data_IF_898904574990
#
_entry.id   IF_898904574990
#
_cell.length_a   1.000
_cell.length_b   1.000
_cell.length_c   1.000
_cell.angle_alpha   90.00
_cell.angle_beta   90.00
_cell.angle_gamma   90.00
#
_symmetry.space_group_name_H-M   'P 1'
#
loop_
_entity.id
_entity.type
_entity.pdbx_description
1 polymer ?
#
# COMPACT_ATOMS: atom_id res chain seq x y z
N UNK A 1 -6.51 6.63 -11.32
CA UNK A 1 -6.61 7.32 -10.15
C UNK A 1 -4.94 7.35 -9.78
N UNK A 2 -4.24 6.68 -10.50
CA UNK A 2 -2.48 6.70 -9.65
C UNK A 2 -1.99 8.00 -9.78
N UNK A 3 -2.35 9.09 -11.26
CA UNK A 3 -1.60 10.22 -10.96
C UNK A 3 -1.92 11.25 -9.97
N UNK A 4 -3.17 11.36 -9.26
CA UNK A 4 -3.26 12.06 -8.43
C UNK A 4 -3.02 12.02 -7.00
N UNK A 5 -2.60 10.85 -6.72
CA UNK A 5 -1.30 10.99 -5.10
C UNK A 5 -0.35 11.76 -5.80
N UNK A 6 0.24 11.65 -6.81
CA UNK A 6 1.65 12.08 -7.49
C UNK A 6 1.32 13.68 -7.59
N UNK A 7 0.71 13.70 -8.03
CA UNK A 7 0.21 15.19 -8.19
C UNK A 7 -0.09 16.14 -6.54
N UNK A 8 -0.47 15.66 -6.12
CA UNK A 8 -1.12 16.08 -4.68
C UNK A 8 0.46 16.10 -4.19
N UNK A 9 0.79 15.41 -3.79
CA UNK A 9 2.90 15.07 -3.23
C UNK A 9 3.22 15.99 -3.93
N UNK A 10 3.40 15.92 -5.42
CA UNK A 10 4.54 16.90 -5.63
C UNK A 10 3.89 18.61 -5.62
N UNK A 11 2.43 18.98 -5.67
CA UNK A 11 2.16 20.29 -5.02
C UNK A 11 2.68 20.36 -3.33
N UNK A 12 2.25 19.30 -2.87
CA UNK A 12 2.63 20.15 -1.06
C UNK A 12 4.03 20.19 -0.94
N UNK A 13 4.67 19.19 -2.00
CA UNK A 13 6.28 18.88 -1.92
C UNK A 13 6.92 20.47 -2.00
N UNK A 14 6.25 21.19 -3.28
CA UNK A 14 6.83 22.34 -3.37
C UNK A 14 6.67 23.60 -2.45
N UNK A 15 5.36 23.81 -2.52
CA UNK A 15 4.69 24.94 -1.65
C UNK A 15 4.78 24.60 -0.42
N UNK A 16 5.21 23.77 0.35
CA UNK A 16 5.62 23.59 1.67
C UNK A 16 7.50 23.24 2.09
N UNK A 17 7.88 23.31 0.87
CA UNK A 17 9.63 22.92 1.35
C UNK A 17 10.23 23.27 0.45
N UNK A 18 10.23 23.00 -1.18
CA UNK A 18 11.16 23.82 -1.56
C UNK A 18 10.73 25.18 -1.80
N UNK A 19 9.80 25.97 -2.07
CA UNK A 19 9.24 27.21 -2.35
C UNK A 19 9.65 28.41 -0.62
N UNK A 20 9.44 26.90 0.61
CA UNK A 20 9.96 27.77 1.49
C UNK A 20 11.39 27.69 2.09
N UNK A 21 12.07 27.08 1.85
CA UNK A 21 13.53 26.82 2.18
C UNK A 21 14.25 26.89 1.00
N UNK A 22 15.58 27.77 1.94
CA UNK A 22 16.27 27.84 0.90
C UNK A 22 17.55 26.63 1.46
N UNK A 23 18.37 26.15 0.49
CA UNK A 23 19.29 25.15 0.67
C UNK A 23 20.76 25.46 0.52
N UNK A 24 21.60 25.91 1.73
CA UNK A 24 22.73 26.29 1.58
C UNK A 24 23.33 24.46 0.94
N UNK A 25 23.70 23.44 1.50
CA UNK A 25 24.18 22.50 0.56
C UNK A 25 23.12 21.63 0.53
N UNK A 26 23.75 20.60 -0.50
CA UNK A 26 23.54 19.37 -0.87
C UNK A 26 22.81 18.59 0.43
N UNK A 27 24.09 18.48 1.00
CA UNK A 27 23.52 17.44 2.40
C UNK A 27 22.77 18.19 3.38
N UNK A 28 22.50 19.51 3.26
CA UNK A 28 21.18 19.92 4.22
C UNK A 28 19.71 19.40 3.21
N UNK A 29 19.93 19.71 1.78
CA UNK A 29 18.62 19.43 1.24
C UNK A 29 18.07 18.09 1.40
N UNK A 30 19.38 17.05 1.16
CA UNK A 30 19.38 15.70 1.51
C UNK A 30 18.75 15.67 2.58
N UNK A 31 18.52 16.00 3.65
CA UNK A 31 18.48 15.83 5.15
C UNK A 31 16.61 16.41 4.82
N UNK A 32 16.47 17.89 5.36
CA UNK A 32 15.14 18.31 4.99
C UNK A 32 13.95 17.41 3.99
N UNK A 33 14.54 17.21 2.62
CA UNK A 33 13.75 16.02 1.59
C UNK A 33 13.46 14.90 2.99
N UNK A 34 14.55 14.41 3.06
CA UNK A 34 14.11 13.28 3.84
C UNK A 34 12.96 13.11 5.13
N UNK A 35 13.52 14.03 6.38
CA UNK A 35 12.18 14.54 6.85
C UNK A 35 11.15 14.78 6.53
N UNK A 36 11.24 15.44 5.53
CA UNK A 36 9.51 16.17 5.00
C UNK A 36 8.99 14.74 4.44
N UNK A 37 9.49 14.29 3.90
CA UNK A 37 9.13 12.69 2.88
C UNK A 37 8.31 11.64 4.15
N UNK A 38 9.30 11.89 5.25
CA UNK A 38 8.92 10.91 6.60
C UNK A 38 7.10 11.39 6.92
N UNK A 39 7.64 12.76 7.37
CA UNK A 39 6.74 13.21 7.77
C UNK A 39 5.35 13.24 7.33
N UNK A 40 5.17 13.23 5.50
CA UNK A 40 4.27 12.85 4.56
C UNK A 40 3.75 11.54 4.94
N UNK A 41 4.77 10.66 4.39
CA UNK A 41 4.07 9.07 4.82
C UNK A 41 3.86 8.63 5.37
N UNK A 42 4.20 9.42 7.27
CA UNK A 42 3.61 8.60 8.39
C UNK A 42 3.08 9.52 9.57
N UNK A 43 2.97 10.77 9.43
CA UNK A 43 2.49 11.50 10.70
C UNK A 43 0.89 12.37 9.48
N UNK A 44 1.10 12.40 8.64
CA UNK A 44 0.11 13.61 7.61
C UNK A 44 -1.32 12.74 7.29
N UNK A 45 -2.38 13.07 7.87
CA UNK A 45 -3.44 12.06 7.09
C UNK A 45 -3.61 12.96 6.11
N UNK A 46 -4.16 12.49 4.46
CA UNK A 46 -4.66 13.21 3.38
C UNK A 46 -6.02 12.54 3.17
N UNK A 47 -6.88 13.43 2.98
CA UNK A 47 -8.48 13.39 2.87
C UNK A 47 -9.14 12.75 1.45
N UNK A 48 -8.12 12.31 0.44
CA UNK A 48 -7.79 11.41 -0.68
C UNK A 48 -7.39 10.00 -0.26
N UNK A 49 -7.42 9.78 1.02
CA UNK A 49 -7.19 8.03 1.21
C UNK A 49 -7.88 7.77 2.41
N UNK A 50 -8.82 8.78 2.60
CA UNK A 50 -9.99 8.86 3.81
C UNK A 50 -9.42 9.10 5.02
N UNK A 51 -8.53 10.09 4.61
CA UNK A 51 -8.13 10.69 6.19
C UNK A 51 -6.99 9.94 6.90
N UNK A 52 -6.53 9.01 6.42
CA UNK A 52 -5.70 8.25 6.69
C UNK A 52 -4.27 8.45 6.21
N UNK A 53 -2.61 8.52 6.99
CA UNK A 53 -1.21 8.32 6.12
C UNK A 53 -0.93 7.41 4.82
N UNK A 54 -0.32 8.33 3.92
CA UNK A 54 -0.01 7.25 3.31
C UNK A 54 0.63 6.04 3.58
N UNK A 55 1.51 5.45 4.64
CA UNK A 55 1.62 4.52 4.91
C UNK A 55 0.77 3.29 6.00
N UNK A 56 -0.45 4.35 6.35
CA UNK A 56 -1.42 3.23 6.79
C UNK A 56 -2.65 2.70 5.48
N UNK A 57 -2.60 3.49 5.08
CA UNK A 57 -3.23 3.21 3.40
C UNK A 57 -2.77 2.08 3.17
N UNK A 58 -1.33 2.05 3.03
CA UNK A 58 -0.32 0.90 2.39
C UNK A 58 -0.91 -0.25 2.67
N UNK A 59 -0.44 -0.30 4.74
CA UNK A 59 -0.75 -0.83 5.21
C UNK A 59 -1.96 -2.23 5.31
N UNK A 60 -3.55 -1.43 4.76
CA UNK A 60 -4.39 -1.72 4.41
C UNK A 60 -4.25 -2.58 3.29
N UNK A 61 -4.21 -1.64 2.42
CA UNK A 61 -4.21 -2.36 1.39
C UNK A 61 -3.68 -3.68 1.22
N UNK A 62 -2.28 -3.59 1.77
CA UNK A 62 -1.49 -4.51 1.89
C UNK A 62 -2.01 -6.33 2.54
N UNK A 63 -2.96 -5.93 3.51
CA UNK A 63 -3.62 -6.90 4.33
C UNK A 63 -5.00 -7.15 3.56
N UNK A 64 -5.56 -6.63 2.69
CA UNK A 64 -6.97 -6.81 1.95
C UNK A 64 -6.19 -7.87 0.60
N UNK A 65 -5.26 -7.05 -0.09
CA UNK A 65 -4.55 -8.08 -0.79
C UNK A 65 -3.85 -9.61 -0.47
N UNK A 66 -3.79 -9.23 1.01
CA UNK A 66 -3.23 -10.55 1.84
C UNK A 66 -4.65 -11.66 1.67
N UNK A 67 -5.89 -11.08 2.26
CA UNK A 67 -6.78 -11.70 2.43
C UNK A 67 -7.80 -12.44 1.04
N UNK A 68 -7.24 -11.82 0.23
CA UNK A 68 -8.09 -11.89 -1.10
C UNK A 68 -7.35 -13.43 -1.52
N UNK A 69 -5.95 -13.19 -1.66
CA UNK A 69 -5.42 -14.48 -1.85
C UNK A 69 -5.76 -15.33 -0.99
N UNK A 70 -6.09 -15.66 0.50
CA UNK A 70 -6.45 -16.70 1.27
C UNK A 70 -7.56 -17.31 0.78
N UNK A 71 -8.61 -16.55 0.18
CA UNK A 71 -9.83 -17.01 -0.10
C UNK A 71 -9.89 -17.44 -1.35
N UNK A 72 -9.04 -17.36 -2.66
CA UNK A 72 -8.77 -18.17 -3.59
C UNK A 72 -8.09 -19.71 -3.58
N UNK A 73 -7.38 -19.49 -2.48
CA UNK A 73 -6.37 -20.78 -2.25
C UNK A 73 -7.27 -21.94 -1.88
N UNK A 74 -8.28 -21.60 -0.56
CA UNK A 74 -9.32 -22.26 -0.10
C UNK A 74 -10.54 -22.55 -1.39
N UNK A 75 -10.50 -22.30 -2.17
CA UNK A 75 -11.17 -22.69 -3.44
C UNK A 75 -10.75 -24.32 -4.30
N UNK A 76 -9.62 -24.76 -4.12
CA UNK A 76 -9.22 -25.59 -4.41
C UNK A 76 -9.13 -26.91 -4.19
N UNK A 77 -9.74 -27.09 -3.03
CA UNK A 77 -9.42 -28.35 -2.35
C UNK A 77 -11.01 -28.77 -1.62
N UNK A 78 -11.39 -30.20 -2.32
CA UNK A 78 -12.88 -30.94 -2.08
C UNK A 78 -13.66 -30.55 -2.99
N UNK A 79 -14.18 -31.65 -4.02
CA UNK A 79 -14.29 -32.85 -3.64
C UNK A 79 -13.81 -33.84 -5.19
N UNK A 80 -13.15 -34.87 -4.56
CA UNK A 80 -13.36 -36.04 -5.91
C UNK A 80 -14.24 -37.28 -5.11
N UNK A 81 -15.01 -38.09 -5.28
CA UNK A 81 -15.79 -38.84 -4.61
C UNK A 81 -14.58 -40.04 -4.68
N UNK A 82 -14.07 -40.57 -3.74
CA UNK A 82 -12.86 -41.95 -3.93
C UNK A 82 -14.15 -42.68 -3.15
N UNK A 83 -14.74 -43.80 -4.07
CA UNK A 83 -15.45 -44.91 -3.86
C UNK A 83 -14.75 -46.16 -4.42
N UNK A 84 -14.09 -46.63 -3.70
CA UNK A 84 -13.60 -47.99 -4.11
C UNK A 84 -14.54 -49.08 -4.19
N UNK A 85 -14.84 -49.63 -5.09
CA UNK A 85 -14.23 -50.99 -5.85
C UNK A 85 -14.37 -52.05 -4.47
N UNK A 86 -15.57 -52.54 -4.55
CA UNK A 86 -15.20 -54.36 -4.65
C UNK A 86 -16.48 -55.34 -4.21
N UNK A 87 -15.99 -56.28 -5.03
CA UNK A 87 -17.08 -57.81 -5.04
C UNK A 87 -18.26 -58.02 -6.10
N UNK A 88 -18.85 -58.55 -7.24
CA UNK A 88 -17.95 -59.68 -7.31
C UNK A 88 -19.26 -60.27 -7.80
N UNK A 89 -18.41 -61.52 -8.65
CA UNK A 89 -19.22 -62.85 -9.50
C UNK A 89 -21.03 -62.84 -9.00
N UNK A 90 -21.88 -63.20 -10.58
CA UNK A 90 -21.56 -64.35 -10.94
C UNK A 90 -22.48 -63.57 -12.31
#
# INVERSE_FOLDING_TARGET
MQNGFVESFNGRFRDELLNETLFSTLGEARQQIRTWQHDYNHHRPHSGLGNMTPAEFMAMKGLEMRAAQTHKSTRGFSEGPEESRVSGQL
#
